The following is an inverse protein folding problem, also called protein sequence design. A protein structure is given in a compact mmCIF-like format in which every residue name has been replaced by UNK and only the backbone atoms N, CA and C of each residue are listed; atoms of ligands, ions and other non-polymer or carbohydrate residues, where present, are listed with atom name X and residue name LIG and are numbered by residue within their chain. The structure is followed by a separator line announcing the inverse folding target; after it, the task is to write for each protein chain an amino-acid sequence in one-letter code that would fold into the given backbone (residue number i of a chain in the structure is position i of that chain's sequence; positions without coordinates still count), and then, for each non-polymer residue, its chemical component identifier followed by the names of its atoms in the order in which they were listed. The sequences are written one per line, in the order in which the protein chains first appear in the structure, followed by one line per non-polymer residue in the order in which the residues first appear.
data_IF_400343461113
#
_entry.id   IF_400343461113
#
_cell.length_a   1.000
_cell.length_b   1.000
_cell.length_c   1.000
_cell.angle_alpha   90.00
_cell.angle_beta   90.00
_cell.angle_gamma   90.00
#
_symmetry.space_group_name_H-M   'P 1'
#
loop_
_entity.id
_entity.type
_entity.pdbx_description
1 polymer ?
#
# COMPACT_ATOMS: atom_id res chain seq x y z
N UNK A 1 20.10 -2.63 11.57
CA UNK A 1 18.76 -3.05 12.33
C UNK A 1 17.60 -1.65 12.59
N UNK A 2 18.30 -0.80 12.61
CA UNK A 2 17.43 0.79 12.61
C UNK A 2 16.88 0.92 10.73
N UNK A 3 17.62 0.66 10.72
CA UNK A 3 17.66 1.23 8.73
C UNK A 3 16.69 -0.17 8.41
N UNK A 4 16.96 -1.17 8.80
CA UNK A 4 15.84 -2.65 8.54
C UNK A 4 14.55 -2.28 8.98
N UNK A 5 14.12 -1.96 9.78
CA UNK A 5 13.07 -1.27 10.79
C UNK A 5 12.61 0.09 10.22
N UNK A 6 13.07 1.14 9.50
CA UNK A 6 12.60 2.08 9.10
C UNK A 6 12.19 1.60 7.78
N UNK A 7 12.55 0.88 7.01
CA UNK A 7 12.44 0.38 5.57
C UNK A 7 11.01 -0.61 5.31
N UNK A 8 11.21 -1.07 6.83
CA UNK A 8 10.00 -2.13 6.71
C UNK A 8 8.63 -1.41 6.87
N UNK A 9 8.93 -0.58 7.84
CA UNK A 9 7.81 0.30 8.14
C UNK A 9 7.41 1.27 7.05
N UNK A 10 8.40 1.62 6.51
CA UNK A 10 7.89 2.67 5.10
C UNK A 10 7.45 1.40 4.28
N UNK A 11 7.39 0.45 4.01
CA UNK A 11 7.00 0.08 3.40
C UNK A 11 6.24 -0.79 3.65
N UNK A 12 5.41 -0.82 5.00
CA UNK A 12 3.80 -1.04 5.47
C UNK A 12 3.16 0.07 5.19
N UNK A 13 3.24 0.97 5.51
CA UNK A 13 2.97 2.11 5.61
C UNK A 13 2.43 2.50 3.48
N UNK A 14 3.76 2.40 2.99
CA UNK A 14 3.63 2.00 1.43
C UNK A 14 2.68 1.49 1.37
N UNK A 15 2.50 0.03 1.29
CA UNK A 15 1.42 -0.98 0.96
C UNK A 15 -0.21 -0.75 1.79
N UNK A 16 -0.16 0.01 2.26
CA UNK A 16 -1.40 0.40 2.51
C UNK A 16 -2.21 1.71 2.82
N UNK A 17 -1.20 2.32 1.35
CA UNK A 17 -1.46 3.70 1.41
C UNK A 17 -2.44 4.00 0.57
N UNK A 18 -3.45 5.06 0.53
CA UNK A 18 -4.21 5.68 0.16
C UNK A 18 -3.94 5.64 -1.21
N UNK A 19 -2.69 6.34 -1.27
CA UNK A 19 -2.33 6.21 -3.08
C UNK A 19 -1.62 5.06 -3.45
N UNK A 20 -2.23 3.64 -2.82
CA UNK A 20 -1.79 2.55 -3.60
C UNK A 20 -2.26 1.55 -4.37
N UNK A 21 -1.86 0.90 -5.02
CA UNK A 21 -2.41 0.35 -6.68
C UNK A 21 -4.02 -0.77 -6.38
N UNK A 22 -4.78 -0.69 -7.45
CA UNK A 22 -5.77 -0.97 -7.92
C UNK A 22 -5.05 -2.65 -8.80
N UNK A 23 -6.31 -3.70 -8.27
CA UNK A 23 -6.56 -4.56 -9.39
C UNK A 23 -7.82 -4.42 -10.03
N UNK A 24 -7.92 -3.91 -11.18
CA UNK A 24 -8.91 -4.54 -12.19
C UNK A 24 -8.43 -4.01 -13.57
N UNK A 25 -8.72 -5.25 -14.61
CA UNK A 25 -8.19 -4.82 -15.99
C UNK A 25 -8.98 -3.67 -16.71
N UNK A 26 -8.90 -2.79 -16.36
CA UNK A 26 -9.38 -1.24 -16.52
C UNK A 26 -8.17 -0.58 -17.33
N UNK A 27 -8.12 -0.56 -18.65
CA UNK A 27 -7.09 0.65 -19.12
C UNK A 27 -7.23 1.62 -18.50
N UNK A 28 -5.73 2.57 -18.60
CA UNK A 28 -5.07 3.71 -18.26
C UNK A 28 -6.02 4.70 -17.97
N UNK A 29 -6.13 4.58 -19.82
CA UNK A 29 -7.55 5.57 -20.64
C UNK A 29 -8.79 5.72 -20.48
N UNK A 30 -9.22 4.01 -19.61
CA UNK A 30 -10.85 4.14 -19.13
C UNK A 30 -10.84 4.62 -17.89
N UNK A 31 -10.16 4.43 -16.80
CA UNK A 31 -10.21 5.15 -15.80
C UNK A 31 -9.89 6.22 -15.77
N UNK A 32 -8.88 7.14 -16.54
CA UNK A 32 -8.77 8.66 -16.78
C UNK A 32 -10.37 9.29 -17.45
N UNK A 33 -11.17 8.54 -17.82
CA UNK A 33 -12.06 8.93 -18.84
C UNK A 33 -13.64 8.67 -17.68
N UNK A 34 -13.51 8.42 -16.59
CA UNK A 34 -14.74 8.00 -15.50
C UNK A 34 -15.18 9.57 -15.34
N UNK A 35 -16.24 9.33 -14.62
CA UNK A 35 -16.53 10.36 -13.81
C UNK A 35 -15.73 10.24 -12.13
N UNK A 36 -15.57 11.70 -11.85
CA UNK A 36 -15.15 11.68 -10.11
C UNK A 36 -15.57 10.71 -9.28
N UNK A 37 -17.08 10.51 -9.44
CA UNK A 37 -17.57 9.79 -8.49
C UNK A 37 -17.29 7.94 -8.67
N UNK A 38 -17.73 8.01 -9.88
CA UNK A 38 -16.84 6.13 -10.28
C UNK A 38 -15.29 6.29 -10.23
N UNK A 39 -14.96 7.23 -10.50
CA UNK A 39 -13.57 6.89 -10.52
C UNK A 39 -12.81 6.71 -8.41
N UNK A 40 -13.77 7.66 -8.05
CA UNK A 40 -13.76 7.47 -6.08
C UNK A 40 -14.21 6.10 -5.65
N UNK A 41 -15.29 5.49 -5.96
CA UNK A 41 -15.43 4.40 -6.21
C UNK A 41 -14.88 3.18 -6.61
N UNK A 42 -13.94 3.24 -7.81
CA UNK A 42 -12.96 2.06 -8.18
C UNK A 42 -11.61 1.98 -6.83
N UNK A 43 -11.50 3.50 -6.78
CA UNK A 43 -10.72 3.94 -6.19
C UNK A 43 -10.37 3.30 -4.70
N UNK A 44 -11.63 3.24 -3.94
CA UNK A 44 -12.04 2.66 -2.82
C UNK A 44 -11.70 0.96 -2.85
N UNK A 45 -12.63 0.40 -4.11
CA UNK A 45 -12.57 -1.47 -4.41
C UNK A 45 -10.91 -1.55 -3.99
N UNK A 46 -9.86 -0.59 -4.99
CA UNK A 46 -8.77 -1.08 -4.92
C UNK A 46 -7.97 -1.03 -3.64
N UNK A 47 -8.39 0.05 -2.94
CA UNK A 47 -7.30 0.07 -1.53
C UNK A 47 -8.06 -0.45 -0.54
N UNK A 48 -9.25 -1.30 -1.09
CA UNK A 48 -9.51 -2.80 0.09
C UNK A 48 -8.63 -3.95 -0.33
N UNK A 49 -8.79 -4.12 -2.29
CA UNK A 49 -7.46 -5.18 -2.20
C UNK A 49 -6.26 -4.90 -1.80
N UNK A 50 -5.74 -3.66 -1.66
CA UNK A 50 -4.40 -3.54 -0.83
C UNK A 50 -4.29 -4.08 0.26
N UNK A 51 -5.27 -3.77 1.08
CA UNK A 51 -5.48 -4.14 2.35
C UNK A 51 -5.32 -5.42 2.61
N UNK A 52 -6.49 -6.40 1.67
CA UNK A 52 -6.07 -8.03 1.88
C UNK A 52 -4.78 -8.40 1.17
N UNK A 53 -4.03 -7.77 0.22
CA UNK A 53 -2.87 -8.57 -0.36
C UNK A 53 -1.64 -7.99 0.68
N UNK A 54 -1.65 -6.95 1.53
CA UNK A 54 -0.74 -6.67 2.90
C UNK A 54 -1.09 -7.76 3.71
N UNK A 55 -2.30 -7.55 4.33
CA UNK A 55 -2.81 -8.71 5.23
C UNK A 55 -2.01 -10.14 4.83
N UNK A 56 -2.16 -10.03 3.77
CA UNK A 56 -1.64 -11.68 3.37
C UNK A 56 -0.58 -11.67 2.81
N UNK A 57 0.32 -10.77 2.76
CA UNK A 57 1.58 -10.57 2.95
C UNK A 57 2.58 -10.93 4.43
N UNK A 58 1.57 -10.25 5.11
CA UNK A 58 1.92 -9.94 6.70
C UNK A 58 1.92 -11.25 7.49
N UNK A 59 0.76 -11.93 6.91
CA UNK A 59 0.49 -12.83 7.86
C UNK A 59 0.99 -14.52 7.31
N UNK A 60 1.79 -14.36 5.96
CA UNK A 60 2.81 -15.41 5.32
C UNK A 60 3.80 -15.01 6.40
N UNK A 61 4.14 -14.19 7.10
CA UNK A 61 5.28 -13.85 8.37
C UNK A 61 5.09 -14.99 9.19
N UNK A 62 3.95 -15.06 9.50
CA UNK A 62 3.66 -16.30 10.71
C UNK A 62 2.39 -15.70 11.38
N UNK A 63 1.88 -16.74 11.68
CA UNK A 63 0.20 -16.85 12.38
C UNK A 63 0.51 -15.47 13.42
N UNK A 64 1.53 -14.81 14.31
CA UNK A 64 1.40 -14.23 15.30
C UNK A 64 1.05 -12.54 14.53
N UNK A 65 1.32 -12.69 13.34
CA UNK A 65 0.95 -11.38 12.82
C UNK A 65 -0.41 -11.42 12.16
N UNK A 66 -0.90 -12.31 12.49
CA UNK A 66 -2.75 -11.71 12.41
C UNK A 66 -4.00 -10.82 12.69
N UNK A 67 -4.24 -10.61 12.08
CA UNK A 67 -4.63 -9.23 12.52
C UNK A 67 -3.82 -8.18 12.90
N UNK A 68 -2.94 -7.85 12.35
CA UNK A 68 -2.10 -6.37 11.79
C UNK A 68 -2.84 -5.51 11.16
N UNK A 69 -3.26 -6.13 10.03
CA UNK A 69 -3.99 -5.02 9.21
C UNK A 69 -6.18 -5.30 9.14
N UNK A 70 -6.60 -4.57 9.65
CA UNK A 70 -7.78 -3.84 9.68
C UNK A 70 -8.33 -4.72 8.48
N UNK A 71 -8.90 -5.43 7.66
CA UNK A 71 -9.33 -5.98 6.66
C UNK A 71 -10.87 -5.98 6.25
N UNK A 72 -11.58 -5.98 7.72
CA UNK A 72 -13.08 -6.34 8.00
C UNK A 72 -13.99 -5.20 8.07
N UNK A 73 -13.40 -4.16 8.67
CA UNK A 73 -13.99 -2.93 9.12
C UNK A 73 -14.51 -2.26 7.25
N UNK A 74 -15.61 -1.57 7.34
CA UNK A 74 -15.64 -0.63 5.77
C UNK A 74 -14.86 0.44 6.18
N UNK A 75 -15.14 1.11 5.17
CA UNK A 75 -14.11 2.32 4.77
C UNK A 75 -14.94 3.44 5.56
N UNK A 76 -13.87 3.83 6.15
CA UNK A 76 -14.76 4.73 7.04
C UNK A 76 -15.15 6.47 6.39
N UNK A 77 -15.44 6.94 6.70
CA UNK A 77 -15.87 8.34 6.06
C UNK A 77 -14.73 9.60 5.97
N UNK A 78 -13.83 9.34 6.80
CA UNK A 78 -12.17 9.70 6.97
C UNK A 78 -11.44 8.99 5.48
N UNK A 79 -11.70 7.77 5.23
CA UNK A 79 -10.72 6.92 4.48
C UNK A 79 -11.30 7.79 2.63
N UNK A 80 -12.65 7.42 3.26
CA UNK A 80 -13.49 8.43 1.90
C UNK A 80 -13.05 9.57 1.59
N UNK A 81 -12.98 10.75 2.42
CA UNK A 81 -12.67 12.09 2.23
C UNK A 81 -11.19 12.40 2.14
N UNK A 82 -10.02 11.22 2.43
CA UNK A 82 -8.49 11.24 2.10
C UNK A 82 -8.36 11.16 0.79
N UNK A 83 -9.52 10.10 -0.06
CA UNK A 83 -9.31 9.50 -1.22
C UNK A 83 -9.50 10.68 -2.75
N UNK A 84 -11.07 11.45 -1.85
CA UNK A 84 -11.78 12.51 -2.68
C UNK A 84 -10.83 14.20 -2.66
N UNK A 85 -10.24 13.97 -1.79
CA UNK A 85 -9.02 14.77 -1.52
C UNK A 85 -7.78 14.68 -2.50
N UNK A 86 -7.34 13.56 -2.27
CA UNK A 86 -5.69 13.22 -3.16
C UNK A 86 -6.49 13.31 -4.58
N UNK A 87 -7.33 12.89 -5.34
CA UNK A 87 -8.25 13.03 -6.51
C UNK A 87 -8.44 14.45 -7.14
N UNK A 88 -8.56 15.27 -5.69
CA UNK A 88 -8.86 16.97 -6.50
C UNK A 88 -7.09 17.86 -6.19
N UNK A 89 -6.67 16.86 -5.89
CA UNK A 89 -5.27 18.14 -5.97
C UNK A 89 -4.40 17.05 -6.99
N UNK A 90 -4.72 15.85 -7.44
CA UNK A 90 -3.96 15.46 -8.98
C UNK A 90 -4.63 15.66 -10.16
N UNK A 91 -6.16 16.14 -10.11
CA UNK A 91 -6.96 16.82 -10.91
C UNK A 91 -6.23 18.12 -11.21
N UNK A 92 -6.64 19.06 -10.11
CA UNK A 92 -6.04 20.37 -10.21
C UNK A 92 -4.40 20.49 -11.02
N UNK A 93 -3.86 19.62 -10.18
CA UNK A 93 -2.39 19.81 -11.21
C UNK A 93 -2.58 19.06 -12.63
N UNK A 94 -3.63 18.18 -12.96
CA UNK A 94 -3.15 17.42 -14.29
C UNK A 94 -2.42 16.51 -14.30
N UNK A 95 -2.16 15.84 -13.37
CA UNK A 95 -1.36 14.43 -12.91
C UNK A 95 -2.25 13.37 -12.41
N UNK A 96 -3.60 13.10 -13.02
CA UNK A 96 -4.52 12.01 -12.93
C UNK A 96 -4.08 10.57 -13.50
N UNK A 97 -3.04 10.92 -14.69
CA UNK A 97 -2.50 9.97 -15.48
C UNK A 97 -1.52 9.34 -14.33
N UNK A 98 -0.72 10.07 -13.83
CA UNK A 98 0.22 9.80 -12.71
C UNK A 98 -0.28 8.83 -11.61
N UNK A 99 -1.40 9.74 -11.23
CA UNK A 99 -2.46 8.83 -9.77
C UNK A 99 -2.66 7.38 -10.67
N UNK A 100 -3.12 7.21 -11.54
CA UNK A 100 -3.54 6.23 -12.36
C UNK A 100 -2.66 4.83 -12.65
N UNK A 101 -1.11 5.73 -13.05
CA UNK A 101 0.16 4.62 -12.64
C UNK A 101 0.25 4.30 -11.87
N UNK A 102 0.35 4.93 -10.57
CA UNK A 102 0.53 4.18 -9.45
C UNK A 102 -0.72 3.23 -8.80
N UNK A 103 -1.82 4.09 -9.27
CA UNK A 103 -2.69 2.93 -9.27
C UNK A 103 -2.83 1.51 -10.00
N UNK A 104 -1.64 1.11 -10.72
CA UNK A 104 -1.54 -0.37 -11.50
C UNK A 104 -0.65 -0.76 -11.25
N UNK A 105 0.14 -0.62 -9.94
CA UNK A 105 1.26 -1.37 -10.00
C UNK A 105 1.38 -2.48 -8.42
N UNK A 106 -0.10 -2.94 -8.43
CA UNK A 106 -0.42 -3.83 -7.47
C UNK A 106 -0.28 -5.30 -8.31
N UNK A 107 -0.75 -5.54 -9.25
CA UNK A 107 -0.51 -6.20 -10.35
C UNK A 107 0.53 -7.25 -10.20
N UNK A 108 2.13 -6.81 -10.64
CA UNK A 108 3.05 -7.19 -10.05
C UNK A 108 3.36 -7.75 -8.89
N UNK A 109 2.72 -7.26 -7.67
CA UNK A 109 3.15 -7.94 -6.40
C UNK A 109 2.04 -8.72 -6.30
N UNK A 110 0.64 -8.56 -6.80
CA UNK A 110 -0.49 -9.84 -6.25
C UNK A 110 -0.03 -11.24 -7.14
N UNK A 111 0.85 -10.99 -9.03
CA UNK A 111 1.32 -12.07 -9.66
C UNK A 111 2.36 -12.59 -8.92
N UNK A 112 3.20 -12.09 -7.97
CA UNK A 112 4.65 -12.57 -7.08
C UNK A 112 4.01 -13.32 -5.83
N UNK A 113 2.82 -12.79 -5.57
CA UNK A 113 2.34 -13.63 -4.04
C UNK A 113 1.59 -14.99 -4.72
N UNK A 114 0.81 -14.94 -5.84
CA UNK A 114 -0.02 -15.53 -6.21
C UNK A 114 1.32 -16.86 -7.00
N UNK A 115 2.13 -16.31 -7.01
CA UNK A 115 3.23 -17.58 -8.04
C UNK A 115 3.98 -18.19 -7.14
N UNK A 116 4.49 -17.30 -5.95
CA UNK A 116 5.30 -18.05 -4.74
C UNK A 116 4.72 -17.86 -3.17
N UNK A 117 3.87 -19.19 -2.58
CA UNK A 117 3.01 -18.74 -1.37
C UNK A 117 4.08 -18.85 -0.32
N UNK A 118 5.47 -18.48 -0.87
CA UNK A 118 6.26 -17.78 0.44
C UNK A 118 6.86 -16.69 0.54
N UNK A 119 5.97 -15.85 -0.68
CA UNK A 119 6.28 -14.51 -0.65
C UNK A 119 5.58 -13.91 0.30
N UNK A 120 6.38 -13.54 1.53
CA UNK A 120 5.71 -12.37 2.54
C UNK A 120 6.44 -11.06 2.45
N UNK A 121 5.48 -10.61 3.49
CA UNK A 121 5.70 -9.02 3.92
C UNK A 121 7.51 -8.71 3.61
N UNK A 122 8.21 -9.10 4.44
CA UNK A 122 9.89 -9.51 4.62
C UNK A 122 10.45 -9.50 3.02
N UNK A 123 9.96 -10.43 2.54
CA UNK A 123 10.11 -10.12 0.93
C UNK A 123 10.33 -9.15 0.02
N UNK A 124 9.32 -8.77 0.17
CA UNK A 124 8.22 -7.61 -0.58
C UNK A 124 9.08 -6.30 -0.25
N UNK A 125 9.63 -6.25 1.66
CA UNK A 125 10.43 -4.96 1.52
C UNK A 125 11.73 -5.00 1.37
N UNK A 126 12.49 -6.42 0.50
CA UNK A 126 13.89 -6.70 0.34
C UNK A 126 13.86 -6.29 -0.84
N UNK A 127 13.03 -6.46 -1.66
CA UNK A 127 12.62 -6.87 -3.39
C UNK A 127 13.33 -5.14 -4.08
N UNK A 128 14.64 -4.57 -4.03
CA UNK A 128 14.56 -3.80 -4.68
C UNK A 128 14.00 -3.12 -5.89
N UNK A 129 13.73 -4.08 -6.54
CA UNK A 129 13.48 -4.19 -8.11
C UNK A 129 11.73 -3.20 -8.31
N UNK A 130 11.10 -4.15 -6.51
CA UNK A 130 9.60 -3.47 -6.78
C UNK A 130 9.78 -2.26 -5.61
N UNK A 131 10.53 -2.33 -4.85
CA UNK A 131 10.51 -0.84 -4.64
C UNK A 131 11.07 0.36 -5.41
N UNK A 132 11.88 0.10 -6.17
CA UNK A 132 12.14 1.17 -7.30
C UNK A 132 10.74 1.01 -8.52
N UNK A 133 9.83 0.48 -8.55
CA UNK A 133 8.87 0.78 -8.93
C UNK A 133 7.91 1.11 -8.44
N UNK A 134 7.51 0.45 -7.21
CA UNK A 134 6.84 1.72 -6.14
C UNK A 134 7.06 2.84 -5.71
N UNK A 135 7.91 3.46 -5.77
CA UNK A 135 8.54 4.67 -5.85
C UNK A 135 7.88 6.20 -6.82
N UNK A 136 6.85 6.59 -5.70
CA UNK A 136 6.17 7.61 -6.78
C UNK A 136 7.30 8.68 -7.42
N UNK A 137 7.23 9.31 -8.45
CA UNK A 137 7.69 10.17 -9.36
C UNK A 137 7.92 11.04 -7.84
N UNK A 138 8.89 12.01 -8.41
CA UNK A 138 9.57 13.58 -7.72
C UNK A 138 8.15 13.74 -8.29
N UNK A 139 6.97 14.31 -7.42
CA UNK A 139 5.75 15.21 -7.67
C UNK A 139 5.39 15.88 -6.75
N UNK A 140 5.43 17.21 -6.35
CA UNK A 140 4.94 18.37 -5.71
C UNK A 140 3.22 18.17 -5.19
N UNK A 141 2.46 17.48 -6.35
CA UNK A 141 1.05 17.30 -6.54
C UNK A 141 0.96 16.08 -5.74
N UNK A 142 1.84 14.88 -5.75
CA UNK A 142 1.80 13.75 -4.93
C UNK A 142 2.53 13.93 -3.26
N UNK A 143 3.22 14.75 -3.35
CA UNK A 143 3.84 15.49 -1.80
C UNK A 143 2.49 16.11 -1.23
N UNK A 144 1.62 16.92 -1.70
CA UNK A 144 0.51 17.48 -1.32
C UNK A 144 -0.30 16.43 -0.98
N UNK A 145 -1.08 15.94 -2.08
CA UNK A 145 -2.25 15.00 -2.10
C UNK A 145 -1.52 13.94 -0.75
N UNK A 146 -0.86 13.02 -0.49
CA UNK A 146 -0.21 12.34 1.00
C UNK A 146 -0.36 13.17 1.99
N UNK A 147 0.20 14.55 2.06
CA UNK A 147 0.52 15.34 3.43
C UNK A 147 -0.64 15.91 3.68
N UNK A 148 -1.74 16.47 2.63
CA UNK A 148 -2.83 17.58 3.03
C UNK A 148 -3.62 16.72 3.32
N UNK A 149 -3.84 15.67 2.23
CA UNK A 149 -5.41 14.61 2.67
C UNK A 149 -5.00 13.33 3.76
N UNK A 150 -3.95 13.73 4.97
CA UNK A 150 -3.51 13.00 5.57
C UNK A 150 -3.63 11.62 5.46
N UNK A 151 -3.14 11.31 4.40
CA UNK A 151 -3.20 9.76 3.68
C UNK A 151 -2.53 8.72 4.66
N UNK A 152 -1.54 9.13 5.56
CA UNK A 152 -0.05 8.70 6.40
C UNK A 152 -0.74 8.28 7.73
N UNK A 153 -2.27 9.36 8.29
CA UNK A 153 -2.70 9.20 9.36
C UNK A 153 -4.23 8.03 8.87
N UNK A 154 -4.55 8.14 7.89
CA UNK A 154 -5.68 7.24 7.34
C UNK A 154 -5.14 5.70 7.06
N UNK A 155 -3.91 5.45 6.94
CA UNK A 155 -3.39 4.55 6.61
C UNK A 155 -3.08 3.76 8.02
N UNK A 156 -2.74 4.48 8.68
CA UNK A 156 -2.22 3.92 10.41
C UNK A 156 -3.40 3.75 10.68
N UNK A 157 -4.42 3.79 10.86
CA UNK A 157 -5.46 3.32 11.06
C UNK A 157 -5.93 2.21 11.01
N UNK A 158 -5.78 1.44 9.94
CA UNK A 158 -5.83 -0.10 9.78
C UNK A 158 -4.42 -0.68 9.95
N UNK A 159 -3.79 -0.12 10.47
CA UNK A 159 -2.66 -1.21 11.27
C UNK A 159 -2.17 -0.96 13.14
N UNK A 160 -2.29 -2.28 13.04
CA UNK A 160 -1.80 -2.46 14.77
C UNK A 160 -0.76 -3.72 14.49
N UNK A 161 0.19 -2.66 15.41
CA UNK A 161 1.53 -2.96 15.30
C UNK A 161 1.29 -3.21 17.23
N UNK A 162 0.74 -4.60 17.54
CA UNK A 162 1.51 -4.53 19.15
C UNK A 162 2.70 -4.43 19.21
N UNK A 163 2.78 -4.60 20.51
CA UNK A 163 3.97 -3.89 21.44
C UNK A 163 5.47 -4.52 21.07
N UNK A 164 5.28 -6.04 20.78
CA UNK A 164 6.51 -6.54 20.19
C UNK A 164 6.55 -6.76 18.21
N UNK A 165 5.86 -5.98 17.64
CA UNK A 165 5.78 -6.60 16.43
C UNK A 165 7.17 -6.34 15.35
N UNK A 166 7.81 -5.55 15.91
CA UNK A 166 9.06 -5.44 15.19
C UNK A 166 10.46 -6.27 15.79
N UNK A 167 9.94 -6.88 17.08
CA UNK A 167 11.18 -7.68 17.38
C UNK A 167 10.94 -9.23 16.72
N UNK A 168 9.51 -9.29 16.61
CA UNK A 168 8.75 -10.31 16.10
C UNK A 168 9.75 -10.29 14.38
N UNK A 169 8.87 -9.45 13.52
CA UNK A 169 9.75 -9.21 12.58
C UNK A 169 10.61 -9.45 12.02
N UNK A 170 12.43 -8.63 12.97
CA UNK A 170 13.38 -8.69 12.77
C UNK A 170 14.16 -10.55 13.35
N UNK A 171 13.21 -10.96 14.31
CA UNK A 171 13.04 -12.79 14.29
C UNK A 171 12.57 -13.37 13.20
N UNK A 172 11.66 -13.35 12.16
CA UNK A 172 11.37 -14.00 11.44
C UNK A 172 11.91 -13.62 10.34
N UNK A 173 12.80 -12.37 10.07
CA UNK A 173 13.89 -11.97 9.01
C UNK A 173 14.86 -12.90 9.24
N UNK A 174 15.66 -12.69 10.50
CA UNK A 174 16.81 -13.78 10.91
C UNK A 174 16.61 -15.01 10.50
N UNK A 175 15.21 -15.84 10.83
CA UNK A 175 15.02 -17.31 10.35
C UNK A 175 15.59 -17.55 9.28
N UNK A 176 14.75 -16.73 7.55
CA UNK A 176 14.19 -16.47 6.85
C UNK A 176 16.00 -16.58 5.98
N UNK A 177 16.97 -16.41 6.67
CA UNK A 177 18.64 -15.33 6.66
C UNK A 177 18.26 -14.37 5.31
N UNK A 178 17.02 -13.49 5.83
CA UNK A 178 17.22 -12.34 5.09
C UNK A 178 17.81 -11.27 5.52
N UNK A 179 18.24 -11.30 7.33
CA UNK A 179 18.85 -10.71 7.86
C UNK A 179 19.99 -11.13 8.76
N UNK A 180 20.95 -10.30 8.99
CA UNK A 180 22.22 -10.76 9.80
C UNK A 180 21.96 -10.51 11.44
N UNK A 181 21.86 -11.11 12.33
CA UNK A 181 21.91 -10.57 13.89
C UNK A 181 22.51 -9.37 14.32
#
# INVERSE_FOLDING_TARGET
MTAFKSSMLATVLFAVSTLQPAAQTLDADELLNLSKTDFLDVYADIYRQNLEITNTLVTRMGDEFAGTVDVDSPLSEEELASFECAYDIMAEAGELDAMVMQLKMIDPIRQRMEADPEFSYINLALDEDVLEEMTPPESEAFDRSFSECRSAFVISGRLNFGENFWAKVTEAATAKGLVDE
#
